data_IF_034287005710
#
_entry.id   IF_034287005710
#
_cell.length_a   1.000
_cell.length_b   1.000
_cell.length_c   1.000
_cell.angle_alpha   90.00
_cell.angle_beta   90.00
_cell.angle_gamma   90.00
#
_symmetry.space_group_name_H-M   'P 1'
#
loop_
_entity.id
_entity.type
_entity.pdbx_description
1 polymer ?
#
# COMPACT_ATOMS: atom_id res chain seq x y z
N UNK A 1 28.17 12.89 -20.43
CA UNK A 1 26.56 13.52 -20.74
C UNK A 1 26.15 12.68 -21.63
N UNK A 2 25.49 11.66 -20.77
CA UNK A 2 24.60 10.73 -20.36
C UNK A 2 23.55 10.46 -19.73
N UNK A 3 22.87 11.72 -18.83
CA UNK A 3 21.76 11.49 -18.03
C UNK A 3 20.23 11.71 -18.69
N UNK A 4 19.85 11.69 -19.91
CA UNK A 4 18.81 12.37 -20.31
C UNK A 4 17.72 11.79 -20.96
N UNK A 5 18.12 10.46 -21.03
CA UNK A 5 16.93 9.80 -21.83
C UNK A 5 16.49 8.28 -20.58
N UNK A 6 16.94 8.33 -19.00
CA UNK A 6 16.61 7.69 -18.33
C UNK A 6 14.92 8.42 -17.76
N UNK A 7 15.01 9.55 -17.72
CA UNK A 7 13.39 10.36 -17.36
C UNK A 7 12.32 10.07 -18.11
N UNK A 8 12.78 9.36 -19.44
CA UNK A 8 11.50 9.24 -20.50
C UNK A 8 10.97 7.51 -20.35
N UNK A 9 11.92 7.00 -20.05
CA UNK A 9 11.38 5.19 -19.57
C UNK A 9 10.57 5.05 -18.11
N UNK A 10 11.18 5.78 -17.21
CA UNK A 10 9.99 6.05 -16.43
C UNK A 10 8.43 6.70 -15.97
N UNK A 11 8.33 7.38 -17.03
CA UNK A 11 6.98 7.87 -17.35
C UNK A 11 6.20 7.10 -17.98
N UNK A 12 6.95 6.24 -19.25
CA UNK A 12 6.01 5.63 -19.86
C UNK A 12 5.66 4.21 -19.00
N UNK A 13 6.85 3.50 -18.26
CA UNK A 13 6.61 2.68 -17.53
C UNK A 13 5.07 2.79 -16.39
N UNK A 14 5.25 4.21 -15.80
CA UNK A 14 4.00 4.10 -15.27
C UNK A 14 2.77 4.23 -15.46
N UNK A 15 2.78 4.85 -17.02
CA UNK A 15 1.14 4.41 -17.86
C UNK A 15 1.03 2.81 -18.06
N UNK A 16 1.86 2.08 -18.34
CA UNK A 16 1.67 1.24 -18.59
C UNK A 16 1.40 -0.23 -16.88
N UNK A 17 2.48 0.06 -16.38
CA UNK A 17 1.90 -0.25 -15.01
C UNK A 17 0.02 0.13 -14.81
N UNK A 18 -0.42 1.53 -14.52
CA UNK A 18 -1.25 1.73 -15.00
C UNK A 18 -2.74 1.18 -15.18
N UNK A 19 -2.23 1.36 -16.61
CA UNK A 19 -2.99 0.15 -17.54
C UNK A 19 -3.70 -1.57 -17.30
N UNK A 20 -2.12 -2.00 -16.92
CA UNK A 20 -2.31 -3.34 -16.32
C UNK A 20 -2.80 -3.51 -14.93
N UNK A 21 -2.95 -2.63 -14.33
CA UNK A 21 -3.63 -2.64 -12.69
C UNK A 21 -5.11 -2.49 -13.12
N UNK A 22 -5.29 -1.17 -14.33
CA UNK A 22 -6.94 -1.27 -14.56
C UNK A 22 -7.03 -2.42 -14.61
N UNK A 23 -6.87 -3.33 -15.63
CA UNK A 23 -7.22 -4.26 -16.01
C UNK A 23 -7.26 -5.47 -14.67
N UNK A 24 -6.53 -5.61 -14.29
CA UNK A 24 -6.69 -6.50 -12.72
C UNK A 24 -7.80 -6.11 -12.16
N UNK A 25 -7.95 -4.92 -11.49
CA UNK A 25 -8.98 -4.32 -11.07
C UNK A 25 -10.47 -4.49 -11.32
N UNK A 26 -10.33 -4.64 -13.02
CA UNK A 26 -11.68 -4.58 -13.70
C UNK A 26 -12.14 -6.59 -13.30
N UNK A 27 -11.08 -6.54 -13.76
CA UNK A 27 -11.29 -8.51 -13.76
C UNK A 27 -11.31 -9.08 -12.11
N UNK A 28 -11.18 -7.87 -11.01
CA UNK A 28 -11.20 -8.49 -10.31
C UNK A 28 -12.93 -7.89 -9.47
N UNK A 29 -13.17 -6.72 -9.46
CA UNK A 29 -14.45 -6.22 -9.83
C UNK A 29 -15.43 -7.54 -10.21
N UNK A 30 -15.20 -7.97 -12.12
CA UNK A 30 -16.22 -8.76 -12.21
C UNK A 30 -16.05 -9.67 -11.56
N UNK A 31 -15.11 -10.50 -10.63
CA UNK A 31 -14.73 -11.66 -10.17
C UNK A 31 -15.96 -11.59 -8.63
N UNK A 32 -15.50 -10.48 -7.82
CA UNK A 32 -15.98 -10.40 -7.32
C UNK A 32 -17.70 -10.03 -7.13
N UNK A 33 -18.00 -8.96 -7.49
CA UNK A 33 -19.47 -9.33 -8.62
C UNK A 33 -20.32 -10.54 -8.95
N UNK A 34 -19.52 -11.36 -9.47
CA UNK A 34 -19.69 -13.09 -9.74
C UNK A 34 -20.47 -13.32 -8.55
N UNK A 35 -19.54 -13.42 -7.76
CA UNK A 35 -19.55 -14.16 -5.86
C UNK A 35 -20.79 -14.04 -5.70
N UNK A 36 -21.48 -12.49 -5.47
CA UNK A 36 -22.34 -12.06 -4.67
C UNK A 36 -23.21 -12.06 -4.80
N UNK A 37 -23.88 -12.58 -6.26
CA UNK A 37 -25.16 -12.51 -6.97
C UNK A 37 -25.90 -13.05 -6.54
N UNK A 38 -25.48 -14.47 -5.68
CA UNK A 38 -26.90 -15.15 -4.78
C UNK A 38 -27.47 -14.83 -3.39
N UNK A 39 -26.96 -13.65 -3.06
CA UNK A 39 -27.71 -13.24 -1.71
C UNK A 39 -27.10 -11.35 -0.89
N UNK A 40 -27.11 -10.56 -1.95
CA UNK A 40 -27.88 -9.32 -1.52
C UNK A 40 -28.42 -8.36 -2.11
N UNK A 41 -29.79 -7.63 -1.23
CA UNK A 41 -30.92 -7.34 -2.05
C UNK A 41 -30.27 -5.43 -1.78
N UNK A 42 -28.79 -5.40 -1.34
CA UNK A 42 -28.05 -3.91 -1.01
C UNK A 42 -26.93 -3.90 -1.77
N UNK A 43 -26.33 -4.61 -2.41
CA UNK A 43 -24.51 -4.44 -2.41
C UNK A 43 -24.81 -3.94 -3.58
N UNK A 44 -23.98 -2.08 -3.51
CA UNK A 44 -24.30 -1.22 -4.15
C UNK A 44 -22.71 -2.12 -4.51
N UNK A 45 -22.40 -2.14 -5.75
CA UNK A 45 -20.60 -2.14 -6.49
C UNK A 45 -20.23 -1.27 -6.55
N UNK A 46 -21.13 0.04 -6.66
CA UNK A 46 -20.22 1.63 -6.86
C UNK A 46 -19.49 1.43 -5.55
N UNK A 47 -20.22 1.52 -4.26
CA UNK A 47 -19.59 1.48 -2.85
C UNK A 47 -18.21 0.84 -2.63
N UNK A 48 -18.44 -0.21 -3.32
CA UNK A 48 -17.44 -1.33 -3.56
C UNK A 48 -15.96 -1.30 -4.13
N UNK A 49 -16.51 -0.40 -5.40
CA UNK A 49 -15.49 0.30 -6.26
C UNK A 49 -15.23 1.41 -5.75
N UNK A 50 -15.48 2.72 -5.10
CA UNK A 50 -15.18 3.49 -4.40
C UNK A 50 -14.28 3.17 -3.49
N UNK A 51 -14.49 2.18 -2.08
CA UNK A 51 -13.82 1.90 -1.40
C UNK A 51 -12.35 1.19 -1.56
N UNK A 52 -12.75 0.49 -2.77
CA UNK A 52 -11.79 -0.52 -3.80
C UNK A 52 -10.16 0.54 -3.76
N UNK A 53 -11.21 1.62 -4.49
CA UNK A 53 -10.23 2.43 -5.27
C UNK A 53 -9.36 3.32 -4.76
N UNK A 54 -10.28 3.67 -3.12
CA UNK A 54 -9.28 4.44 -1.92
C UNK A 54 -8.05 3.32 -1.53
N UNK A 55 -8.73 2.14 -0.84
CA UNK A 55 -7.68 1.60 -0.16
C UNK A 55 -6.17 1.73 -1.21
N UNK A 56 -6.45 0.92 -2.69
CA UNK A 56 -5.23 1.09 -3.33
C UNK A 56 -4.27 1.94 -4.13
N UNK A 57 -5.56 2.92 -4.56
CA UNK A 57 -4.75 4.42 -4.66
C UNK A 57 -4.21 5.27 -4.30
N UNK A 58 -5.25 5.77 -3.08
CA UNK A 58 -5.23 6.48 -2.16
C UNK A 58 -3.87 5.83 -0.91
N UNK A 59 -4.23 4.76 -1.05
CA UNK A 59 -3.28 3.66 0.15
C UNK A 59 -2.05 3.89 -0.68
N UNK A 60 -1.84 3.46 -1.69
CA UNK A 60 -0.61 3.18 -2.64
C UNK A 60 0.40 5.06 -2.14
N UNK A 61 0.03 6.28 -2.51
CA UNK A 61 0.41 7.28 -2.30
C UNK A 61 0.95 8.05 -1.00
N UNK A 62 0.19 7.59 -0.04
CA UNK A 62 0.44 7.90 1.04
C UNK A 62 1.60 6.86 2.12
N UNK A 63 1.02 5.60 1.92
CA UNK A 63 2.40 4.82 1.97
C UNK A 63 3.53 4.92 1.34
N UNK A 64 3.50 5.54 0.07
CA UNK A 64 4.70 5.63 -0.92
C UNK A 64 5.74 6.52 -0.18
N UNK A 65 5.20 7.84 0.74
CA UNK A 65 5.71 9.15 0.33
C UNK A 65 6.69 8.79 2.10
N UNK A 66 5.82 8.21 3.01
CA UNK A 66 5.80 7.47 4.44
C UNK A 66 7.04 6.74 4.23
N UNK A 67 6.83 5.71 3.57
CA UNK A 67 8.26 4.90 3.40
C UNK A 67 9.56 5.18 2.64
N UNK A 68 9.24 6.40 1.60
CA UNK A 68 10.40 7.37 1.22
C UNK A 68 11.03 8.24 2.08
N UNK A 69 10.25 8.66 3.48
CA UNK A 69 10.83 9.66 4.21
C UNK A 69 11.43 8.87 5.10
N UNK A 70 10.49 7.23 5.53
CA UNK A 70 11.28 6.60 6.65
C UNK A 70 12.76 5.72 6.35
N UNK A 71 13.04 5.43 5.04
CA UNK A 71 14.06 4.63 4.63
C UNK A 71 15.14 5.97 4.44
N UNK A 72 14.66 7.52 3.41
CA UNK A 72 15.75 8.21 3.59
C UNK A 72 16.31 8.59 5.09
N UNK A 73 15.15 8.54 6.04
CA UNK A 73 16.27 8.58 7.96
C UNK A 73 16.67 7.57 8.26
N UNK A 74 16.44 6.23 8.01
CA UNK A 74 17.21 5.07 8.41
C UNK A 74 18.51 4.79 7.50
N UNK A 75 18.64 5.38 6.17
CA UNK A 75 19.59 5.17 5.40
C UNK A 75 20.64 6.40 4.87
N UNK A 76 20.58 7.68 5.52
CA UNK A 76 20.30 8.94 4.55
C UNK A 76 20.65 9.31 3.23
N UNK A 77 20.06 8.34 2.51
CA UNK A 77 19.84 7.82 0.81
C UNK A 77 18.40 7.76 0.30
N UNK A 78 18.18 8.58 -0.50
CA UNK A 78 16.95 8.53 -1.32
C UNK A 78 16.92 6.98 -1.90
N UNK A 79 15.31 6.51 -1.32
CA UNK A 79 15.06 4.73 -1.81
C UNK A 79 15.18 5.19 -3.30
N UNK A 80 16.14 4.25 -4.17
CA UNK A 80 16.01 5.19 -5.65
C UNK A 80 15.06 3.41 -6.38
N UNK A 81 14.30 3.37 -6.66
CA UNK A 81 13.39 2.24 -7.25
C UNK A 81 14.37 1.72 -8.83
N UNK A 82 15.33 0.50 -8.01
CA UNK A 82 16.30 0.59 -9.14
C UNK A 82 15.42 -0.30 -10.53
N UNK A 83 14.26 -0.36 -10.47
CA UNK A 83 13.75 -1.14 -11.79
C UNK A 83 12.28 -0.08 -11.54
N UNK A 84 11.88 0.28 -13.30
CA UNK A 84 10.20 0.17 -13.25
C UNK A 84 9.23 -0.26 -12.41
N UNK A 85 9.44 -2.05 -12.15
CA UNK A 85 8.49 -2.50 -11.30
C UNK A 85 9.29 -2.99 -10.53
N UNK A 86 9.36 -2.11 -9.56
CA UNK A 86 9.63 -2.58 -7.85
C UNK A 86 8.78 -3.24 -7.41
N UNK A 87 9.29 -4.41 -7.17
CA UNK A 87 8.72 -5.59 -6.78
C UNK A 87 8.16 -5.37 -5.83
N UNK A 88 8.27 -4.72 -4.51
CA UNK A 88 7.72 -3.81 -3.38
C UNK A 88 6.74 -2.83 -3.27
N UNK A 89 6.24 -2.02 -4.89
CA UNK A 89 4.96 -1.56 -5.22
C UNK A 89 3.96 -2.91 -5.35
N UNK A 90 4.49 -3.22 -6.18
CA UNK A 90 3.52 -4.40 -6.69
C UNK A 90 2.96 -5.34 -5.70
N UNK A 91 3.47 -5.72 -4.66
CA UNK A 91 3.49 -6.57 -3.60
C UNK A 91 2.32 -5.66 -3.14
N UNK A 92 2.75 -3.96 -2.62
CA UNK A 92 1.68 -3.87 -2.39
C UNK A 92 0.21 -3.15 -2.26
N UNK A 93 0.34 -3.20 -3.63
CA UNK A 93 -0.73 -3.07 -4.55
C UNK A 93 -1.80 -4.95 -4.14
N UNK A 94 -1.34 -5.47 -4.55
CA UNK A 94 -1.89 -6.77 -4.21
C UNK A 94 -2.41 -7.46 -2.80
N UNK A 95 -1.56 -6.73 -1.68
CA UNK A 95 -1.72 -6.62 -0.24
C UNK A 95 -2.96 -6.25 -0.19
N UNK A 96 -3.14 -4.81 -0.10
CA UNK A 96 -4.34 -4.13 -0.15
C UNK A 96 -5.14 -4.37 -0.92
N UNK A 97 -5.38 -5.21 -2.30
CA UNK A 97 -6.58 -5.69 -2.60
C UNK A 97 -6.96 -6.87 -1.71
N UNK A 98 -5.89 -8.12 -1.43
CA UNK A 98 -6.29 -9.11 -0.80
C UNK A 98 -7.09 -8.57 0.55
N UNK A 99 -6.33 -7.84 1.34
CA UNK A 99 -7.07 -6.88 2.59
C UNK A 99 -8.08 -7.14 2.50
N UNK A 100 -8.29 -5.94 1.45
CA UNK A 100 -10.04 -5.56 1.08
C UNK A 100 -10.45 -6.46 0.97
N UNK A 101 -10.50 -7.45 -0.13
CA UNK A 101 -11.49 -8.39 0.00
C UNK A 101 -11.69 -9.71 1.06
N UNK A 102 -10.85 -10.33 1.49
CA UNK A 102 -10.67 -10.51 2.91
C UNK A 102 -11.53 -9.62 3.50
N UNK A 103 -12.12 -8.89 3.81
CA UNK A 103 -12.76 -8.23 4.75
C UNK A 103 -14.04 -8.03 4.18
N UNK A 104 -14.41 -7.57 2.62
CA UNK A 104 -15.69 -7.69 1.89
C UNK A 104 -16.21 -9.09 2.31
N UNK A 105 -15.02 -10.54 2.15
CA UNK A 105 -15.95 -11.53 1.76
C UNK A 105 -16.18 -12.06 3.65
N UNK A 106 -16.04 -11.17 4.39
CA UNK A 106 -16.10 -11.37 5.90
C UNK A 106 -15.05 -13.21 6.28
N UNK A 107 -14.08 -12.89 5.92
CA UNK A 107 -13.34 -13.98 5.70
C UNK A 107 -11.37 -13.36 6.66
N UNK A 108 -11.77 -12.58 7.39
CA UNK A 108 -10.48 -12.23 8.08
C UNK A 108 -9.11 -12.41 8.27
N UNK A 109 -9.40 -14.67 8.83
CA UNK A 109 -8.44 -15.38 8.24
C UNK A 109 -7.52 -15.26 7.54
N UNK A 110 -8.42 -15.23 6.33
CA UNK A 110 -7.06 -15.02 5.18
C UNK A 110 -5.85 -13.98 5.05
N UNK A 111 -6.12 -12.52 6.27
CA UNK A 111 -5.27 -11.79 6.03
C UNK A 111 -3.67 -12.35 7.16
N UNK A 112 -4.59 -12.88 8.29
CA UNK A 112 -3.66 -13.87 8.98
C UNK A 112 -2.78 -14.67 8.28
N UNK A 113 -3.24 -15.41 7.58
CA UNK A 113 -2.63 -16.44 6.96
C UNK A 113 -1.60 -16.12 5.85
N UNK A 114 -2.15 -14.75 5.24
CA UNK A 114 -1.21 -14.13 3.75
C UNK A 114 -0.23 -12.85 5.23
N UNK A 115 -0.08 -12.38 6.31
CA UNK A 115 0.60 -12.02 7.27
C UNK A 115 1.47 -12.93 8.04
N UNK A 116 1.11 -14.79 7.99
CA UNK A 116 2.14 -15.45 8.43
C UNK A 116 2.86 -15.55 7.42
N UNK A 117 2.37 -16.18 6.13
CA UNK A 117 3.09 -16.24 4.84
C UNK A 117 4.27 -15.09 4.47
N UNK A 118 3.79 -14.40 4.95
CA UNK A 118 4.64 -13.12 5.03
C UNK A 118 5.54 -12.99 5.19
N UNK A 119 5.81 -13.30 7.13
CA UNK A 119 7.25 -13.41 8.04
C UNK A 119 7.63 -14.74 7.54
N UNK A 120 7.18 -15.76 7.35
CA UNK A 120 7.91 -17.15 7.37
C UNK A 120 8.40 -17.31 6.12
N UNK A 121 8.15 -16.66 5.20
CA UNK A 121 8.69 -16.72 4.12
C UNK A 121 9.91 -15.16 3.85
N UNK A 122 11.25 -15.98 4.61
CA UNK A 122 12.46 -15.22 3.80
C UNK A 122 12.38 -14.72 2.81
N UNK A 123 11.20 -14.83 1.75
CA UNK A 123 10.80 -15.16 0.49
C UNK A 123 10.80 -13.99 -0.79
N UNK A 124 10.99 -12.78 -0.41
CA UNK A 124 11.18 -11.42 -0.87
C UNK A 124 12.05 -10.73 -1.14
N UNK A 125 13.30 -11.36 -1.34
CA UNK A 125 14.51 -10.97 -2.14
C UNK A 125 15.19 -9.85 -1.30
N UNK A 126 14.51 -9.27 0.12
CA UNK A 126 15.10 -8.23 0.57
C UNK A 126 14.90 -8.28 1.85
N UNK A 127 14.72 -9.95 2.23
CA UNK A 127 15.27 -10.21 3.83
C UNK A 127 16.50 -9.40 3.87
N UNK A 128 16.80 -9.20 5.12
CA UNK A 128 18.16 -8.64 5.56
C UNK A 128 19.07 -9.95 5.83
N UNK A 129 19.43 -10.45 4.60
CA UNK A 129 20.61 -10.92 4.23
C UNK A 129 21.67 -9.85 3.99
N UNK A 130 22.39 -9.34 4.94
CA UNK A 130 23.29 -9.87 5.44
C UNK A 130 24.59 -9.15 4.88
N UNK A 131 24.64 -8.07 3.73
CA UNK A 131 25.22 -7.30 3.57
C UNK A 131 24.41 -5.84 4.01
N UNK A 132 25.24 -5.33 4.78
CA UNK A 132 25.26 -3.95 5.69
C UNK A 132 25.04 -2.84 3.93
N UNK A 133 23.81 -2.53 3.88
CA UNK A 133 23.13 -1.20 3.21
C UNK A 133 23.60 -0.29 3.84
N UNK A 134 25.48 0.25 4.21
CA UNK A 134 26.03 0.79 4.71
C UNK A 134 25.60 0.64 6.13
N UNK A 135 25.74 1.36 7.17
CA UNK A 135 25.69 1.56 8.76
C UNK A 135 24.01 1.03 8.99
N UNK A 136 23.01 1.00 8.34
CA UNK A 136 21.64 0.71 8.47
C UNK A 136 21.82 -0.06 8.89
N UNK A 137 20.89 -0.76 10.97
CA UNK A 137 21.02 -1.73 11.10
C UNK A 137 19.16 -2.46 10.19
N UNK A 138 20.03 -3.69 10.15
CA UNK A 138 18.92 -4.73 9.57
C UNK A 138 17.14 -4.74 10.74
N UNK A 139 16.95 -3.95 11.70
CA UNK A 139 16.63 -4.03 12.74
C UNK A 139 15.41 -2.67 12.09
N UNK A 140 15.79 -1.83 11.63
CA UNK A 140 15.52 -0.19 11.16
C UNK A 140 14.32 -0.89 9.80
N UNK A 141 15.33 -1.49 8.93
CA UNK A 141 14.74 -1.92 7.54
C UNK A 141 13.25 -2.59 8.03
N UNK A 142 13.42 -3.68 8.78
CA UNK A 142 12.39 -4.69 9.21
C UNK A 142 11.13 -3.48 10.11
N UNK A 143 11.67 -2.78 10.60
CA UNK A 143 10.30 -1.76 11.11
C UNK A 143 10.08 -1.24 9.87
N UNK A 144 10.38 -0.66 8.78
CA UNK A 144 9.94 0.34 7.56
C UNK A 144 8.79 -0.59 7.28
N UNK A 145 9.57 -1.79 6.98
CA UNK A 145 8.46 -3.00 6.15
C UNK A 145 7.20 -3.23 6.81
N UNK A 146 7.57 -3.50 8.36
CA UNK A 146 6.28 -3.70 9.66
C UNK A 146 5.13 -2.42 9.38
N UNK A 147 5.98 -0.91 9.43
CA UNK A 147 5.04 0.30 9.21
C UNK A 147 4.46 -0.09 8.14
N UNK A 148 4.83 -0.32 6.80
CA UNK A 148 4.19 -0.11 5.46
C UNK A 148 3.45 -1.27 5.57
N UNK A 149 3.22 -2.49 5.79
CA UNK A 149 2.19 -3.36 6.34
C UNK A 149 0.80 -3.25 6.62
N UNK A 150 1.37 -2.56 8.21
CA UNK A 150 0.59 -2.15 9.04
C UNK A 150 -0.62 -1.03 8.21
N UNK A 151 0.30 -0.25 7.84
CA UNK A 151 -0.66 1.02 6.49
C UNK A 151 -1.19 -0.01 5.50
N UNK A 152 -0.99 -0.57 5.24
CA UNK A 152 -1.25 -1.24 4.02
C UNK A 152 -2.35 -1.93 4.38
N UNK A 153 -2.66 -2.55 5.78
CA UNK A 153 -3.76 -3.29 6.36
C UNK A 153 -5.26 -2.10 6.75
N UNK A 154 -4.64 -0.90 7.37
CA UNK A 154 -5.40 0.13 7.48
C UNK A 154 -5.78 0.71 6.42
N UNK A 155 -5.36 1.12 5.40
CA UNK A 155 -6.08 1.90 3.93
C UNK A 155 -6.98 1.00 3.90
N UNK A 156 -6.82 -0.49 3.56
CA UNK A 156 -7.92 -1.69 3.04
C UNK A 156 -8.83 -1.66 4.16
N UNK A 157 -8.72 -1.60 5.46
CA UNK A 157 -9.69 -1.29 6.17
C UNK A 157 -10.23 -0.09 6.28
N UNK A 158 -9.81 0.80 5.72
CA UNK A 158 -10.77 1.81 5.56
C UNK A 158 -11.80 1.81 4.56
N UNK A 159 -10.68 1.37 3.44
CA UNK A 159 -11.71 1.10 2.07
C UNK A 159 -13.09 -0.09 2.06
N UNK A 160 -12.80 -0.50 2.93
CA UNK A 160 -13.96 -1.97 3.30
C UNK A 160 -15.01 -0.83 3.84
N UNK A 161 -14.31 -0.15 4.75
CA UNK A 161 -15.36 0.74 5.76
C UNK A 161 -16.55 1.87 4.88
N UNK A 162 -15.70 2.02 4.39
CA UNK A 162 -16.01 3.21 3.27
C UNK A 162 -17.10 2.41 2.02
N UNK A 163 -16.80 1.51 1.18
CA UNK A 163 -18.08 0.07 0.93
C UNK A 163 -19.31 0.24 1.38
N UNK A 164 -18.85 -0.15 3.17
CA UNK A 164 -19.82 -0.29 3.67
C UNK A 164 -20.64 0.53 3.83
N UNK A 165 -20.52 1.68 4.41
CA UNK A 165 -21.16 2.74 5.25
C UNK A 165 -21.66 3.74 4.16
N UNK A 166 -21.15 4.01 3.13
CA UNK A 166 -21.86 4.99 1.66
C UNK A 166 -23.20 4.63 1.85
N UNK A 167 -23.86 3.61 1.23
CA UNK A 167 -25.49 3.14 1.67
C UNK A 167 -25.93 3.94 2.68
N UNK A 168 -25.50 4.21 3.80
CA UNK A 168 -25.98 4.11 5.13
C UNK A 168 -26.45 5.88 5.27
N UNK A 169 -25.55 6.09 4.05
CA UNK A 169 -25.03 7.91 4.93
C UNK A 169 -24.51 8.44 6.40
N UNK A 170 -23.42 7.78 6.97
CA UNK A 170 -22.99 7.28 8.24
C UNK A 170 -21.92 8.48 7.82
N UNK A 171 -21.89 9.76 8.93
CA UNK A 171 -20.97 10.82 9.20
C UNK A 171 -19.49 9.90 9.89
N UNK A 172 -19.65 8.80 10.66
CA UNK A 172 -18.41 8.11 11.28
C UNK A 172 -17.46 7.64 10.24
N UNK A 173 -17.91 7.36 9.19
CA UNK A 173 -16.60 7.32 7.80
C UNK A 173 -15.77 8.49 7.36
N UNK A 174 -16.65 9.91 7.56
CA UNK A 174 -15.34 10.75 7.65
C UNK A 174 -14.15 10.91 8.61
N UNK A 175 -14.67 10.90 9.88
CA UNK A 175 -14.10 10.81 10.63
C UNK A 175 -12.66 9.75 10.60
N UNK A 176 -13.18 8.76 10.50
CA UNK A 176 -12.42 7.33 10.47
C UNK A 176 -10.89 7.58 8.90
N UNK A 177 -11.56 8.06 7.89
CA UNK A 177 -10.98 8.18 6.92
C UNK A 177 -9.81 9.71 7.42
N UNK A 178 -10.01 10.37 7.28
CA UNK A 178 -9.53 12.07 8.07
C UNK A 178 -8.29 11.64 9.47
N UNK A 179 -8.65 10.82 10.24
CA UNK A 179 -7.92 10.19 11.52
C UNK A 179 -6.31 9.60 10.99
N UNK A 180 -6.61 8.50 9.62
CA UNK A 180 -6.13 8.04 8.82
C UNK A 180 -5.06 8.70 8.38
N UNK A 181 -5.63 9.65 7.31
CA UNK A 181 -4.96 10.71 6.67
C UNK A 181 -4.05 11.83 7.80
N UNK A 182 -4.67 11.86 8.64
CA UNK A 182 -4.15 13.30 9.76
C UNK A 182 -2.59 12.49 10.39
N UNK A 183 -2.68 10.88 10.59
CA UNK A 183 -2.04 10.61 11.58
C UNK A 183 -1.02 10.28 10.61
N UNK A 184 -0.82 9.60 9.52
CA UNK A 184 -0.27 9.08 8.41
C UNK A 184 0.78 10.65 7.93
N UNK A 185 0.21 12.05 8.28
CA UNK A 185 0.34 12.86 8.03
C UNK A 185 1.42 13.41 8.94
N UNK A 186 1.09 13.31 10.10
CA UNK A 186 1.83 13.47 11.53
C UNK A 186 2.81 12.77 11.46
N UNK A 187 3.21 11.56 11.41
CA UNK A 187 4.10 10.14 11.10
C UNK A 187 4.97 11.33 9.85
N UNK A 188 4.75 11.25 9.00
CA UNK A 188 5.33 12.27 7.48
C UNK A 188 6.26 13.74 8.26
N UNK A 189 5.71 13.94 9.02
CA UNK A 189 5.97 15.48 9.78
C UNK A 189 6.70 15.34 10.72
N UNK A 190 7.46 14.39 11.33
CA UNK A 190 7.87 14.18 12.88
C UNK A 190 9.15 13.40 12.10
N UNK A 191 8.76 12.37 11.02
CA UNK A 191 10.12 11.66 10.57
C UNK A 191 11.53 13.02 10.11
N UNK A 192 11.12 13.99 9.55
CA UNK A 192 11.41 15.05 9.48
C UNK A 192 12.66 15.86 10.33
N UNK A 193 12.07 15.71 11.78
CA UNK A 193 12.91 15.61 12.76
C UNK A 193 14.06 14.88 13.45
N UNK A 194 13.97 13.56 12.69
CA UNK A 194 14.95 12.60 13.11
C UNK A 194 16.00 12.26 11.83
N UNK A 195 15.87 12.53 10.94
CA UNK A 195 16.74 12.78 9.60
C UNK A 195 18.24 13.67 10.28
N UNK A 196 19.25 12.82 9.96
CA UNK A 196 20.57 13.65 11.13
C UNK A 196 20.98 15.04 10.18
N UNK A 197 21.27 16.08 10.97
CA UNK A 197 21.47 17.57 10.35
C UNK A 197 23.20 17.42 9.84
N UNK A 198 23.68 16.43 8.73
CA UNK A 198 24.67 16.54 8.23
C UNK A 198 24.08 15.96 6.90
N UNK A 199 23.24 15.43 6.79
CA UNK A 199 23.19 15.10 5.43
C UNK A 199 22.27 16.08 4.28
N UNK A 200 22.25 17.29 4.37
CA UNK A 200 21.88 17.83 3.38
C UNK A 200 23.50 18.55 2.63
#
# INVERSE_FOLDING_TARGET
MARKNNLHVSCLSQKVACSLIGFFILVFILYVASLRFDQVETFNIFSAIIGFYFAIVIGHIFISITICKLWLAATGEKRDPKSPFDSSAIIGWVERALYFSALMLDKPEAIGVWLALKTSGRFWGEGPNQEKVGETSARDIFQIYLIGTALSLGYATVGWKIAEWLPENRTYSICLVVALCIGNFILCRNIKSLAPKNSF
#
